data_IF_513339007530
#
_entry.id   IF_513339007530
#
_cell.length_a   1.000
_cell.length_b   1.000
_cell.length_c   1.000
_cell.angle_alpha   90.00
_cell.angle_beta   90.00
_cell.angle_gamma   90.00
#
_symmetry.space_group_name_H-M   'P 1'
#
loop_
_entity.id
_entity.type
_entity.pdbx_description
1 polymer ?
#
# COMPACT_ATOMS: atom_id res chain seq x y z
N UNK A 1 -13.24 -25.10 9.04
CA UNK A 1 -12.76 -25.17 7.32
C UNK A 1 -13.34 -25.87 6.78
N UNK A 2 -13.71 -25.26 4.98
CA UNK A 2 -14.67 -26.01 4.59
C UNK A 2 -14.16 -27.21 3.78
N UNK A 3 -15.12 -28.50 4.25
CA UNK A 3 -14.54 -29.76 3.53
C UNK A 3 -14.71 -29.71 2.36
N UNK A 4 -14.69 -29.17 1.36
CA UNK A 4 -14.37 -29.31 -0.24
C UNK A 4 -13.45 -27.82 -0.74
N UNK A 5 -12.95 -27.10 0.01
CA UNK A 5 -12.08 -26.37 -0.20
C UNK A 5 -10.20 -27.27 -0.17
N UNK A 6 -10.20 -26.52 -1.39
CA UNK A 6 -8.68 -26.44 -2.25
C UNK A 6 -8.01 -25.54 -1.51
N UNK A 7 -6.83 -26.23 -0.26
CA UNK A 7 -5.98 -25.36 0.08
C UNK A 7 -4.49 -24.74 -0.64
N UNK A 8 -4.25 -23.77 -0.70
CA UNK A 8 -3.02 -23.62 -1.61
C UNK A 8 -1.73 -23.86 -0.04
N UNK A 9 -1.08 -24.60 0.11
CA UNK A 9 -0.13 -24.81 1.11
C UNK A 9 1.43 -24.35 0.71
N UNK A 10 2.27 -23.32 1.32
CA UNK A 10 3.31 -22.99 0.80
C UNK A 10 4.13 -23.98 1.73
N UNK A 11 5.50 -24.58 1.00
CA UNK A 11 6.20 -25.20 1.35
C UNK A 11 7.49 -24.18 1.09
N UNK A 12 7.95 -24.12 2.24
CA UNK A 12 9.74 -23.23 1.90
C UNK A 12 10.56 -23.98 2.18
N UNK A 13 10.71 -25.26 1.14
CA UNK A 13 11.61 -26.14 1.13
C UNK A 13 12.39 -26.43 -0.37
N UNK A 14 12.75 -24.58 -0.63
CA UNK A 14 13.27 -24.54 -1.92
C UNK A 14 14.26 -25.42 -2.37
N UNK A 15 15.20 -26.14 -1.25
CA UNK A 15 16.34 -27.08 -1.80
C UNK A 15 16.40 -28.65 -1.83
N UNK A 16 15.25 -28.36 -1.16
CA UNK A 16 15.11 -30.88 -1.21
C UNK A 16 13.87 -30.71 -2.48
N UNK A 17 14.23 -31.63 -3.18
CA UNK A 17 13.27 -32.44 -4.72
C UNK A 17 11.98 -33.41 -3.44
N UNK A 18 11.35 -32.00 -3.40
CA UNK A 18 9.84 -32.88 -2.97
C UNK A 18 8.61 -32.57 -3.82
N UNK A 19 7.79 -33.51 -3.39
CA UNK A 19 6.18 -33.29 -4.36
C UNK A 19 5.20 -33.46 -3.35
N UNK A 20 3.84 -32.99 -3.75
CA UNK A 20 2.61 -33.16 -2.94
C UNK A 20 1.96 -32.59 -3.80
N UNK A 21 0.09 -32.58 -3.43
CA UNK A 21 -0.83 -32.11 -3.28
C UNK A 21 -1.49 -31.58 -2.92
N UNK A 22 -2.41 -30.90 -2.86
CA UNK A 22 -3.44 -30.13 -2.28
C UNK A 22 -4.54 -31.27 -2.22
N UNK A 23 -5.48 -31.68 -1.31
CA UNK A 23 -6.47 -31.87 -1.69
C UNK A 23 -8.03 -31.65 -0.56
N UNK A 24 -9.00 -31.55 -1.15
CA UNK A 24 -9.63 -31.03 -0.03
C UNK A 24 -10.81 -32.02 1.02
N UNK A 25 -10.63 -31.30 1.93
CA UNK A 25 -10.52 -32.65 3.56
C UNK A 25 -11.84 -33.58 3.09
N UNK A 26 -12.60 -33.70 2.55
CA UNK A 26 -13.59 -34.57 2.17
C UNK A 26 -12.49 -35.90 1.26
N UNK A 27 -11.98 -35.21 0.21
CA UNK A 27 -11.14 -36.76 -0.39
C UNK A 27 -9.84 -37.06 0.57
N UNK A 28 -9.08 -35.96 1.43
CA UNK A 28 -8.41 -37.18 1.80
C UNK A 28 -8.79 -37.66 2.98
N UNK A 29 -10.16 -37.63 3.26
CA UNK A 29 -11.02 -38.42 4.63
C UNK A 29 -11.50 -39.87 3.73
N UNK A 30 -11.40 -40.05 2.51
CA UNK A 30 -11.62 -40.74 1.48
C UNK A 30 -9.84 -42.15 1.36
N UNK A 31 -9.30 -41.44 1.46
CA UNK A 31 -7.79 -42.14 1.12
C UNK A 31 -7.59 -43.35 2.11
N UNK A 32 -7.35 -44.19 2.05
CA UNK A 32 -7.50 -45.29 2.65
C UNK A 32 -5.68 -45.97 2.80
N UNK A 33 -5.14 -46.48 3.75
CA UNK A 33 -4.02 -47.04 4.34
C UNK A 33 -4.18 -48.17 2.76
N UNK A 34 -3.07 -48.06 1.91
CA UNK A 34 -2.62 -48.74 0.79
C UNK A 34 -1.16 -48.46 -0.17
N UNK A 35 -1.00 -48.98 -1.11
CA UNK A 35 -0.62 -48.00 -2.40
C UNK A 35 -0.84 -47.80 -3.34
N UNK A 36 -0.57 -46.48 -3.58
CA UNK A 36 -1.34 -45.45 -4.60
C UNK A 36 -0.22 -45.72 -5.92
N UNK A 37 -0.77 -45.32 -7.38
CA UNK A 37 0.00 -45.06 -7.97
C UNK A 37 -0.13 -43.03 -8.15
N UNK A 38 1.07 -42.74 -8.56
CA UNK A 38 0.58 -41.13 -8.62
C UNK A 38 1.63 -41.17 -9.89
N UNK A 39 1.27 -40.02 -10.95
CA UNK A 39 1.80 -39.30 -11.76
C UNK A 39 1.68 -38.11 -11.96
N UNK A 40 2.84 -37.60 -12.25
CA UNK A 40 3.30 -35.95 -12.02
C UNK A 40 3.88 -35.56 -13.66
N UNK A 41 3.10 -35.16 -14.32
CA UNK A 41 4.16 -34.66 -15.37
C UNK A 41 4.45 -33.50 -15.29
N UNK A 42 5.93 -33.20 -15.49
CA UNK A 42 6.20 -32.25 -15.01
C UNK A 42 7.46 -31.46 -16.06
N UNK A 43 7.51 -30.03 -16.75
CA UNK A 43 8.22 -29.54 -17.52
C UNK A 43 9.41 -28.29 -17.06
N UNK A 44 10.64 -28.02 -17.26
CA UNK A 44 11.39 -27.24 -16.94
C UNK A 44 12.16 -26.51 -18.13
N UNK A 45 11.87 -25.52 -18.09
CA UNK A 45 12.05 -24.91 -19.47
C UNK A 45 12.81 -23.72 -18.84
N UNK A 46 13.38 -22.93 -20.28
CA UNK A 46 14.09 -21.85 -20.00
C UNK A 46 13.26 -20.65 -19.94
N UNK A 47 13.08 -19.72 -18.48
CA UNK A 47 11.90 -18.83 -18.73
C UNK A 47 12.61 -17.11 -18.38
N UNK A 48 11.66 -16.31 -18.55
CA UNK A 48 12.24 -14.88 -17.61
C UNK A 48 11.38 -14.52 -17.10
N UNK A 49 12.19 -13.71 -15.61
CA UNK A 49 11.30 -12.77 -15.18
C UNK A 49 10.75 -11.52 -15.35
N UNK A 50 9.27 -11.52 -15.71
CA UNK A 50 8.86 -10.38 -16.38
C UNK A 50 8.10 -9.66 -15.47
N UNK A 51 8.07 -8.31 -15.55
CA UNK A 51 7.44 -7.28 -14.44
C UNK A 51 6.55 -6.49 -15.71
N UNK A 52 5.68 -5.87 -14.91
CA UNK A 52 4.71 -4.65 -15.79
C UNK A 52 5.14 -3.48 -14.67
N UNK A 53 5.59 -2.02 -15.05
CA UNK A 53 5.48 -1.08 -14.69
C UNK A 53 4.74 -0.11 -15.64
N UNK A 54 3.83 0.51 -14.95
CA UNK A 54 2.92 1.72 -15.76
C UNK A 54 3.70 2.90 -14.77
N UNK A 55 3.62 4.01 -14.83
CA UNK A 55 4.64 4.98 -14.58
C UNK A 55 3.64 6.27 -15.22
N UNK A 56 3.39 7.63 -14.05
CA UNK A 56 3.12 8.57 -14.27
C UNK A 56 4.20 9.92 -14.15
N UNK A 57 4.80 10.09 -15.25
CA UNK A 57 5.61 11.58 -15.07
C UNK A 57 5.39 12.81 -14.02
N UNK A 58 5.81 13.26 -13.19
CA UNK A 58 5.71 14.38 -12.23
C UNK A 58 6.42 15.48 -13.20
N UNK A 59 6.56 16.65 -12.15
CA UNK A 59 8.12 17.96 -11.99
C UNK A 59 8.68 17.15 -11.77
N UNK A 60 9.27 16.43 -10.65
CA UNK A 60 10.42 15.76 -10.33
C UNK A 60 10.84 14.35 -10.86
N UNK A 61 12.16 13.85 -11.16
CA UNK A 61 12.16 12.74 -10.42
C UNK A 61 12.08 11.89 -9.73
N UNK A 62 12.15 12.42 -8.26
CA UNK A 62 11.78 11.85 -7.41
C UNK A 62 10.22 10.72 -7.51
N UNK A 63 10.08 9.41 -7.23
CA UNK A 63 9.67 8.79 -7.69
C UNK A 63 8.61 8.36 -5.97
N UNK A 64 7.11 7.83 -5.99
CA UNK A 64 6.81 6.67 -5.27
C UNK A 64 6.44 5.78 -6.29
N UNK A 65 6.19 4.49 -5.10
CA UNK A 65 6.38 2.98 -5.70
C UNK A 65 5.18 2.38 -5.26
N UNK A 66 4.13 2.06 -5.80
CA UNK A 66 3.14 1.19 -5.81
C UNK A 66 4.00 -0.19 -5.66
N UNK A 67 3.00 -1.37 -5.60
CA UNK A 67 3.89 -2.35 -5.41
C UNK A 67 2.31 -3.63 -5.45
N UNK A 68 2.21 -4.37 -6.70
CA UNK A 68 1.28 -5.64 -6.16
C UNK A 68 2.06 -6.60 -7.24
N UNK A 69 1.60 -8.28 -6.76
CA UNK A 69 1.63 -8.99 -7.59
C UNK A 69 0.47 -9.78 -8.09
N UNK A 70 1.38 -10.78 -8.98
CA UNK A 70 -0.02 -11.05 -10.18
C UNK A 70 0.27 -12.73 -10.18
N UNK A 71 1.40 -13.78 -9.81
CA UNK A 71 1.88 -14.09 -9.94
C UNK A 71 1.01 -15.93 -9.56
N UNK A 72 0.61 -15.73 -8.41
CA UNK A 72 -0.33 -16.73 -8.22
C UNK A 72 -1.81 -17.05 -9.05
N UNK A 73 -1.43 -18.65 -9.72
CA UNK A 73 -2.84 -18.90 -10.48
C UNK A 73 -3.63 -19.06 -9.75
N UNK A 74 -4.77 -18.51 -10.24
CA UNK A 74 -6.74 -19.08 -10.20
C UNK A 74 -6.57 -17.67 -9.34
N UNK A 75 -5.61 -17.06 -8.24
CA UNK A 75 -6.23 -15.88 -7.51
C UNK A 75 -6.08 -14.77 -7.73
N UNK A 76 -7.19 -14.27 -7.03
CA UNK A 76 -7.67 -13.14 -7.50
C UNK A 76 -7.48 -11.87 -6.51
N UNK A 77 -8.05 -12.07 -5.38
CA UNK A 77 -7.62 -11.19 -4.61
C UNK A 77 -6.16 -10.89 -4.02
N UNK A 78 -5.66 -12.36 -4.20
CA UNK A 78 -4.49 -12.27 -3.68
C UNK A 78 -3.21 -12.97 -4.99
N UNK A 79 -3.46 -11.83 -5.90
CA UNK A 79 -2.74 -10.04 -5.68
C UNK A 79 -3.03 -9.53 -7.16
N UNK A 80 -3.78 -10.55 -7.88
CA UNK A 80 -4.24 -9.43 -8.96
C UNK A 80 -5.08 -8.30 -8.85
N UNK A 81 -5.85 -8.00 -8.47
CA UNK A 81 -6.84 -7.05 -7.91
C UNK A 81 -5.93 -5.93 -7.28
N UNK A 82 -4.91 -6.02 -6.63
CA UNK A 82 -3.29 -5.39 -5.92
C UNK A 82 -3.14 -4.76 -7.37
N UNK A 83 -2.92 -5.46 -7.85
CA UNK A 83 -2.14 -4.49 -9.23
C UNK A 83 -3.54 -4.32 -10.06
N UNK A 84 -4.34 -4.36 -10.09
CA UNK A 84 -5.52 -3.35 -10.99
C UNK A 84 -5.49 -2.54 -10.16
N UNK A 85 -5.54 -2.20 -9.00
CA UNK A 85 -5.93 -0.89 -7.73
C UNK A 85 -5.12 -0.01 -8.42
N UNK A 86 -3.63 -0.27 -8.29
CA UNK A 86 -2.32 0.69 -8.41
C UNK A 86 -2.87 0.96 -10.09
N UNK A 87 -2.65 -0.04 -11.17
CA UNK A 87 -2.94 0.67 -12.60
C UNK A 87 -3.91 1.63 -12.61
N UNK A 88 -5.18 0.93 -12.35
CA UNK A 88 -6.56 2.26 -11.75
C UNK A 88 -5.81 3.61 -11.44
N UNK A 89 -4.94 3.54 -10.17
CA UNK A 89 -4.73 4.98 -9.98
C UNK A 89 -3.72 5.47 -10.74
N UNK A 90 -2.81 4.92 -11.77
CA UNK A 90 -1.76 5.63 -12.35
C UNK A 90 -2.75 5.78 -13.63
N UNK A 91 -3.68 5.44 -14.08
CA UNK A 91 -4.44 5.92 -14.77
C UNK A 91 -5.77 7.10 -14.39
N UNK A 92 -6.01 7.49 -13.09
CA UNK A 92 -6.81 8.18 -12.76
C UNK A 92 -5.76 9.46 -12.61
N UNK A 93 -4.88 9.63 -12.40
CA UNK A 93 -3.39 10.17 -12.72
C UNK A 93 -2.83 10.63 -13.59
N UNK A 94 -2.84 10.20 -14.63
CA UNK A 94 -3.06 10.78 -15.98
C UNK A 94 -3.76 12.16 -16.35
N UNK A 95 -5.03 12.42 -15.74
CA UNK A 95 -5.56 13.62 -15.78
C UNK A 95 -4.79 14.82 -15.12
N UNK A 96 -3.99 14.67 -13.82
CA UNK A 96 -3.43 15.60 -13.19
C UNK A 96 -2.10 15.89 -13.61
N UNK A 97 -1.71 17.17 -13.21
CA UNK A 97 0.02 17.79 -13.14
C UNK A 97 0.50 17.00 -11.85
N UNK A 98 1.42 16.07 -11.28
CA UNK A 98 2.12 15.81 -10.37
C UNK A 98 3.35 16.45 -10.29
N UNK A 99 3.89 16.59 -8.80
CA UNK A 99 5.45 16.59 -8.41
C UNK A 99 6.02 15.74 -8.55
N UNK A 100 5.57 14.40 -7.45
CA UNK A 100 6.17 13.47 -8.05
C UNK A 100 5.87 12.53 -8.97
N UNK A 101 6.85 11.97 -9.22
CA UNK A 101 6.40 10.76 -10.18
C UNK A 101 6.18 9.30 -9.47
N UNK A 102 4.80 9.04 -9.93
CA UNK A 102 3.92 7.64 -9.29
C UNK A 102 4.43 6.66 -9.94
N UNK A 103 4.65 5.36 -9.74
CA UNK A 103 4.79 4.21 -10.44
C UNK A 103 4.22 3.12 -9.87
N UNK A 104 3.33 2.29 -10.61
CA UNK A 104 3.10 1.04 -10.30
C UNK A 104 3.61 -0.07 -11.01
N UNK A 105 4.34 -1.13 -9.88
CA UNK A 105 4.90 -2.24 -10.11
C UNK A 105 3.95 -3.40 -10.06
N UNK A 106 3.67 -4.26 -11.15
CA UNK A 106 3.34 -5.54 -11.09
C UNK A 106 4.20 -6.52 -11.14
N UNK A 107 4.28 -7.37 -10.63
CA UNK A 107 5.66 -8.34 -10.53
C UNK A 107 5.62 -9.71 -9.86
N UNK A 108 5.97 -10.41 -9.89
CA UNK A 108 6.42 -11.99 -9.09
C UNK A 108 6.48 -11.70 -7.27
N UNK A 109 5.87 -11.94 -7.07
CA UNK A 109 5.75 -12.33 -5.23
C UNK A 109 7.40 -11.74 -4.52
N UNK A 110 7.91 -11.41 -4.19
CA UNK A 110 9.13 -10.99 -3.47
C UNK A 110 10.10 -11.44 -4.42
N UNK A 111 10.23 -12.25 -5.19
CA UNK A 111 11.55 -12.33 -6.10
C UNK A 111 11.56 -11.03 -7.34
N UNK A 112 10.53 -10.31 -7.67
CA UNK A 112 10.33 -9.53 -8.67
C UNK A 112 10.92 -8.30 -8.05
N UNK A 113 9.77 -8.49 -7.22
CA UNK A 113 10.18 -6.59 -5.57
C UNK A 113 11.53 -7.10 -5.60
N UNK A 114 12.63 -7.93 -5.11
CA UNK A 114 13.79 -7.98 -4.85
C UNK A 114 14.83 -7.59 -5.84
N UNK A 115 14.41 -8.10 -6.92
CA UNK A 115 14.94 -7.80 -8.74
C UNK A 115 14.85 -6.22 -8.62
N UNK A 116 13.45 -5.85 -8.80
CA UNK A 116 13.47 -4.13 -9.19
C UNK A 116 14.39 -3.47 -7.94
N UNK A 117 14.37 -3.69 -6.50
CA UNK A 117 14.60 -2.94 -5.68
C UNK A 117 16.25 -2.65 -5.68
N UNK A 118 17.29 -3.64 -6.09
CA UNK A 118 18.40 -3.87 -6.88
C UNK A 118 18.98 -3.18 -7.60
N UNK A 119 18.17 -3.59 -9.14
CA UNK A 119 18.46 -2.67 -10.30
C UNK A 119 18.09 -1.77 -10.74
N UNK A 120 16.67 -1.33 -10.23
CA UNK A 120 15.99 -0.64 -11.06
C UNK A 120 15.63 0.55 -10.56
N UNK A 121 14.83 0.50 -8.66
CA UNK A 121 14.76 1.94 -7.57
C UNK A 121 16.03 2.63 -7.30
N UNK A 122 16.82 3.15 -7.56
CA UNK A 122 18.31 3.62 -7.41
C UNK A 122 17.91 4.47 -8.40
N UNK A 123 17.79 4.12 -9.91
CA UNK A 123 17.96 4.42 -11.11
C UNK A 123 16.40 5.26 -11.30
N UNK A 124 15.18 4.79 -10.58
CA UNK A 124 13.96 5.59 -10.18
C UNK A 124 13.69 6.37 -9.73
N UNK A 125 14.56 6.76 -8.93
CA UNK A 125 15.07 7.58 -7.76
C UNK A 125 13.60 7.28 -6.82
N UNK A 126 13.27 6.18 -6.28
CA UNK A 126 12.28 5.75 -5.28
C UNK A 126 12.18 5.92 -4.16
N UNK A 127 11.72 6.83 -3.43
CA UNK A 127 11.83 7.63 -1.94
C UNK A 127 10.82 6.68 -1.19
N UNK A 128 9.54 6.60 -1.04
CA UNK A 128 8.89 5.47 -0.54
C UNK A 128 7.79 4.67 -1.43
N UNK A 129 7.66 3.60 -0.71
CA UNK A 129 6.74 2.73 -1.51
C UNK A 129 5.83 2.05 -0.75
N UNK A 130 4.95 1.74 -1.36
CA UNK A 130 3.03 1.41 -0.46
C UNK A 130 2.71 -0.25 -1.37
N UNK A 131 3.11 -1.24 -0.83
CA UNK A 131 2.47 -2.55 -1.01
C UNK A 131 0.67 -2.73 -1.50
N UNK A 132 0.44 -2.92 -2.12
CA UNK A 132 -1.18 -2.95 -1.95
C UNK A 132 -1.66 -4.25 -2.09
N UNK A 133 -2.39 -4.85 -1.45
CA UNK A 133 -3.26 -5.92 -1.25
C UNK A 133 -4.24 -6.36 -0.79
N UNK A 134 -5.63 -7.33 -1.89
CA UNK A 134 -6.61 -7.46 -1.57
C UNK A 134 -7.46 -6.27 -1.35
N UNK A 135 -7.49 -5.15 -1.93
CA UNK A 135 -7.94 -3.93 -1.95
C UNK A 135 -9.71 -4.33 -2.59
N UNK A 136 -10.29 -5.42 -2.53
CA UNK A 136 -11.34 -5.76 -2.91
C UNK A 136 -12.49 -6.78 -2.01
N UNK A 137 -11.05 -6.99 -0.64
CA UNK A 137 -11.29 -8.22 0.04
C UNK A 137 -12.88 -7.60 1.29
N UNK A 138 -13.95 -8.44 1.24
CA UNK A 138 -14.63 -8.13 2.11
C UNK A 138 -14.27 -6.94 3.65
N UNK A 139 -13.56 -7.44 4.07
CA UNK A 139 -12.69 -7.21 5.39
C UNK A 139 -12.24 -5.41 6.02
N UNK A 140 -11.83 -5.27 7.00
CA UNK A 140 -11.63 -3.83 6.89
C UNK A 140 -10.12 -3.32 6.83
N UNK A 141 -9.97 -2.26 6.82
CA UNK A 141 -8.21 -2.15 6.23
C UNK A 141 -7.60 -2.73 7.38
N UNK A 142 -6.28 -3.21 7.02
CA UNK A 142 -5.14 -3.22 8.11
C UNK A 142 -3.92 -2.17 6.93
N UNK A 143 -3.15 -1.64 8.19
CA UNK A 143 -2.23 -1.18 7.56
C UNK A 143 -0.82 -1.61 8.52
N UNK A 144 0.21 -1.94 7.49
CA UNK A 144 1.59 -2.61 8.41
C UNK A 144 2.28 -1.49 8.10
N UNK A 145 3.06 -1.13 9.25
CA UNK A 145 3.83 0.23 8.60
C UNK A 145 5.16 -0.13 9.06
N UNK A 146 5.62 0.94 7.74
CA UNK A 146 7.74 0.36 7.81
C UNK A 146 8.32 -0.02 8.98
N UNK A 147 9.55 0.02 8.80
CA UNK A 147 10.15 -0.82 9.57
C UNK A 147 10.65 0.47 10.76
N UNK A 148 11.02 1.55 10.94
CA UNK A 148 11.34 2.73 11.12
C UNK A 148 9.60 3.40 12.10
N UNK A 149 8.62 3.06 11.78
CA UNK A 149 7.58 3.56 12.16
C UNK A 149 7.32 4.82 11.64
N UNK A 150 8.22 5.69 11.36
CA UNK A 150 8.00 7.16 10.86
C UNK A 150 7.94 7.86 10.02
N UNK A 151 8.46 7.29 8.98
CA UNK A 151 8.63 7.61 7.30
C UNK A 151 7.30 8.33 7.14
N UNK A 152 7.24 9.34 5.77
CA UNK A 152 6.24 9.98 5.41
C UNK A 152 4.66 9.36 4.91
N UNK A 153 5.08 8.19 4.28
CA UNK A 153 4.32 7.06 4.23
C UNK A 153 3.06 6.80 5.51
N UNK A 154 3.85 6.30 6.72
CA UNK A 154 3.29 5.44 7.56
C UNK A 154 2.34 6.95 8.15
N UNK A 155 2.71 8.38 8.10
CA UNK A 155 2.28 9.85 9.02
C UNK A 155 1.01 9.73 7.81
N UNK A 156 0.87 9.69 6.35
CA UNK A 156 -0.06 9.96 5.48
C UNK A 156 -1.02 8.97 5.69
N UNK A 157 -0.91 8.04 5.44
CA UNK A 157 -1.59 6.68 5.52
C UNK A 157 -2.58 6.81 6.74
N UNK A 158 -1.80 7.21 7.71
CA UNK A 158 -2.35 6.87 9.29
C UNK A 158 -3.23 7.73 9.36
N UNK A 159 -2.95 8.70 8.82
CA UNK A 159 -3.81 10.51 8.73
C UNK A 159 -5.08 10.39 8.18
N UNK A 160 -5.29 9.74 6.67
CA UNK A 160 -6.10 9.48 5.52
C UNK A 160 -6.91 8.91 6.05
N UNK A 161 -6.49 7.56 6.88
CA UNK A 161 -7.54 6.60 7.06
C UNK A 161 -8.80 7.07 8.25
N UNK A 162 -7.88 8.20 9.34
CA UNK A 162 -8.74 8.61 10.13
C UNK A 162 -9.54 9.62 9.78
N UNK A 163 -9.36 10.65 8.70
CA UNK A 163 -10.11 11.54 8.55
C UNK A 163 -11.01 11.40 7.36
N UNK A 164 -10.75 10.14 6.72
CA UNK A 164 -12.07 9.63 6.07
C UNK A 164 -12.83 8.49 6.93
N UNK A 165 -12.61 8.11 8.47
CA UNK A 165 -13.54 7.43 9.10
C UNK A 165 -13.24 6.08 8.75
N UNK A 166 -12.53 5.35 8.74
CA UNK A 166 -12.17 4.40 8.20
C UNK A 166 -11.89 3.38 9.13
N UNK A 167 -12.72 2.19 9.09
CA UNK A 167 -12.46 0.97 10.43
C UNK A 167 -10.96 0.57 9.89
N UNK A 168 -10.03 0.97 10.53
CA UNK A 168 -8.28 0.18 10.42
C UNK A 168 -7.79 -0.36 11.98
N UNK A 169 -7.18 -1.34 11.57
CA UNK A 169 -5.93 -1.83 12.49
C UNK A 169 -4.61 -1.63 11.91
N UNK A 170 -3.11 -1.52 12.38
CA UNK A 170 -2.40 -0.65 12.42
C UNK A 170 -1.57 -1.91 12.99
N UNK A 171 -0.28 -2.49 12.52
CA UNK A 171 0.62 -3.57 12.39
C UNK A 171 2.46 -2.98 11.97
N UNK A 172 2.65 -3.63 12.94
CA UNK A 172 4.41 -3.28 12.60
C UNK A 172 4.49 -4.01 11.73
N UNK A 173 5.86 -3.41 11.53
CA UNK A 173 6.71 -4.43 10.29
C UNK A 173 6.95 -6.04 10.37
N UNK A 174 6.49 -6.60 9.74
CA UNK A 174 6.24 -8.24 9.25
C UNK A 174 5.65 -8.58 10.47
N UNK A 175 4.29 -7.94 10.95
CA UNK A 175 3.54 -8.41 11.95
C UNK A 175 2.02 -7.97 11.50
N UNK A 176 1.80 -7.89 10.35
CA UNK A 176 0.76 -7.84 9.73
C UNK A 176 0.04 -9.18 9.25
N UNK A 177 -1.38 -9.35 8.61
CA UNK A 177 -2.06 -10.48 8.71
C UNK A 177 -1.47 -11.41 7.43
N UNK A 178 -0.68 -10.32 6.48
CA UNK A 178 0.03 -11.36 5.50
C UNK A 178 1.19 -9.92 5.14
N UNK A 179 1.98 -10.81 5.28
CA UNK A 179 3.40 -10.22 5.15
C UNK A 179 4.37 -10.39 3.28
N UNK A 180 4.71 -9.61 2.72
CA UNK A 180 4.64 -9.63 1.60
C UNK A 180 5.81 -8.71 0.93
N UNK A 181 5.85 -7.95 0.01
CA UNK A 181 7.08 -7.71 -0.92
C UNK A 181 7.51 -6.27 -0.45
N UNK A 182 6.62 -5.92 0.86
CA UNK A 182 7.34 -4.62 1.60
C UNK A 182 8.71 -4.72 1.99
N UNK A 183 8.98 -6.25 2.25
CA UNK A 183 10.17 -6.39 2.78
C UNK A 183 11.48 -6.70 1.37
N UNK A 184 11.25 -6.77 0.52
CA UNK A 184 12.60 -6.38 -0.48
C UNK A 184 12.64 -4.81 -0.48
N UNK A 185 11.69 -4.16 -0.04
CA UNK A 185 12.42 -2.50 -0.38
C UNK A 185 12.91 -1.93 1.19
N UNK A 186 12.08 -2.32 2.20
CA UNK A 186 12.42 -1.86 3.93
C UNK A 186 13.39 -2.77 4.51
N UNK A 187 14.55 -2.86 3.68
CA UNK A 187 15.55 -3.33 4.09
C UNK A 187 16.97 -2.52 4.58
N UNK A 188 17.83 -3.77 5.13
CA UNK A 188 18.97 -3.15 4.74
C UNK A 188 19.66 -3.02 4.22
N UNK A 189 20.68 -1.65 3.75
CA UNK A 189 21.09 -1.75 2.21
C UNK A 189 19.94 -1.14 1.27
N UNK A 190 18.99 -1.28 1.04
CA UNK A 190 17.98 -0.95 0.43
C UNK A 190 17.19 0.54 0.54
N UNK A 191 16.84 0.67 2.03
CA UNK A 191 16.49 1.71 2.45
C UNK A 191 15.23 2.67 2.15
N UNK A 192 14.64 1.55 1.59
CA UNK A 192 13.04 1.79 0.65
C UNK A 192 12.25 1.92 1.69
N UNK A 193 11.61 3.09 2.47
CA UNK A 193 10.68 2.92 3.45
C UNK A 193 9.35 2.34 2.60
N UNK A 194 8.60 1.09 2.93
CA UNK A 194 7.50 0.43 2.59
C UNK A 194 6.57 0.15 3.32
N UNK A 195 5.60 0.36 3.31
CA UNK A 195 4.61 0.23 3.94
C UNK A 195 3.16 -0.89 3.30
N UNK A 196 2.44 -1.43 3.71
CA UNK A 196 1.54 -2.72 3.38
C UNK A 196 -0.01 -1.67 3.72
N UNK A 197 -1.09 -1.67 2.83
CA UNK A 197 -2.47 -1.01 2.81
C UNK A 197 -2.96 -2.55 2.70
N UNK A 198 -3.80 -3.16 3.01
CA UNK A 198 -4.13 -4.35 2.81
C UNK A 198 -6.03 -4.50 3.66
N UNK A 199 -6.64 -5.73 2.73
CA UNK A 199 -7.47 -5.87 3.63
C UNK A 199 -7.68 -7.52 4.19
N UNK A 200 -7.23 -7.57 4.71
CA UNK A 200 -6.76 -8.90 5.20
C UNK A 200 -6.97 -9.11 6.77
N UNK A 201 -7.21 -10.49 7.82
CA UNK A 201 -7.08 -11.52 7.00
C UNK A 201 -8.61 -11.72 6.44
N UNK A 202 -8.97 -12.52 5.53
CA UNK A 202 -10.05 -12.84 4.08
C UNK A 202 -9.86 -14.52 4.35
N UNK A 203 -11.41 -15.03 4.50
CA UNK A 203 -11.49 -16.27 4.36
C UNK A 203 -11.51 -17.16 2.84
N UNK A 204 -11.22 -16.80 2.03
CA UNK A 204 -10.79 -17.24 0.73
C UNK A 204 -9.04 -17.23 0.69
N UNK A 205 -8.41 -16.52 1.53
CA UNK A 205 -7.34 -16.74 1.15
C UNK A 205 -6.19 -17.96 0.90
N UNK A 206 -5.58 -18.04 0.38
CA UNK A 206 -4.88 -19.38 -0.56
C UNK A 206 -5.84 -20.10 -0.46
N UNK A 207 -6.85 -20.15 -1.42
CA UNK A 207 -7.87 -21.25 -1.40
C UNK A 207 -8.46 -21.11 -3.39
N UNK A 208 -9.51 -21.84 -3.45
CA UNK A 208 -10.07 -22.12 -4.67
C UNK A 208 -11.12 -21.21 -5.07
N UNK A 209 -11.74 -20.76 -3.81
CA UNK A 209 -12.41 -19.51 -3.62
C UNK A 209 -12.31 -17.90 -3.88
N UNK A 210 -10.83 -17.88 -3.76
CA UNK A 210 -10.30 -16.76 -3.91
C UNK A 210 -10.73 -16.32 -5.74
N UNK A 211 -11.81 -16.22 -6.18
CA UNK A 211 -12.75 -15.68 -8.03
C UNK A 211 -13.35 -14.34 -7.56
N UNK A 212 -12.78 -13.81 -8.73
CA UNK A 212 -13.58 -12.58 -8.77
C UNK A 212 -15.28 -12.83 -8.48
N UNK A 213 -15.63 -13.35 -7.89
CA UNK A 213 -17.34 -13.26 -7.32
C UNK A 213 -17.29 -12.88 -6.12
N UNK A 214 -15.90 -13.46 -5.59
CA UNK A 214 -15.81 -12.37 -4.14
C UNK A 214 -14.94 -11.26 -3.94
N UNK A 215 -15.48 -10.18 -5.03
CA UNK A 215 -14.69 -9.24 -4.52
C UNK A 215 -15.48 -8.30 -4.41
N UNK A 216 -15.83 -7.18 -3.50
CA UNK A 216 -16.67 -6.27 -3.05
C UNK A 216 -16.15 -5.03 -4.02
N UNK A 217 -16.55 -4.93 -5.20
CA UNK A 217 -16.21 -3.81 -5.85
C UNK A 217 -16.64 -2.32 -4.87
N UNK A 218 -17.35 -1.95 -3.94
CA UNK A 218 -17.31 -1.16 -3.34
C UNK A 218 -16.23 -0.85 -2.32
N UNK A 219 -15.42 -1.82 -1.88
CA UNK A 219 -14.02 -1.76 -0.69
C UNK A 219 -13.26 -1.68 -1.63
N UNK A 220 -13.09 -1.98 -2.92
CA UNK A 220 -12.17 -1.88 -4.17
C UNK A 220 -12.33 0.29 -4.26
N UNK A 221 -13.19 -0.03 -4.53
CA UNK A 221 -13.10 1.81 -5.07
C UNK A 221 -13.24 2.73 -3.90
N UNK A 222 -13.27 2.19 -2.18
CA UNK A 222 -12.72 2.93 -1.15
C UNK A 222 -11.29 2.84 -1.08
N UNK A 223 -10.99 1.61 -1.04
CA UNK A 223 -9.25 1.22 -1.31
C UNK A 223 -8.80 2.48 -2.32
N UNK A 224 -9.02 2.50 -3.67
CA UNK A 224 -8.40 4.06 -4.81
C UNK A 224 -8.44 5.12 -4.04
N UNK A 225 -10.03 5.24 -3.22
CA UNK A 225 -9.81 6.70 -2.40
C UNK A 225 -8.82 6.90 -1.31
N UNK A 226 -8.54 6.14 -0.69
CA UNK A 226 -7.57 6.13 0.48
C UNK A 226 -6.59 6.65 -0.49
N UNK A 227 -6.05 5.90 -1.76
CA UNK A 227 -5.20 5.68 -2.34
C UNK A 227 -4.49 7.34 -3.07
N UNK A 228 -6.00 7.48 -3.35
CA UNK A 228 -5.58 9.20 -4.27
C UNK A 228 -6.01 9.97 -3.17
N UNK A 229 -6.03 10.02 -1.90
CA UNK A 229 -6.13 10.69 -0.79
C UNK A 229 -4.42 10.89 -0.33
N UNK A 230 -3.49 9.77 -0.27
CA UNK A 230 -2.56 9.80 0.12
C UNK A 230 -1.64 10.59 -0.83
N UNK A 231 -2.02 10.18 -2.22
CA UNK A 231 -1.42 10.99 -3.09
C UNK A 231 -1.61 12.29 -3.09
N UNK A 232 -2.49 13.09 -2.84
CA UNK A 232 -3.22 14.21 -2.43
C UNK A 232 -2.27 14.87 -1.23
N UNK A 233 -1.68 14.12 -0.22
CA UNK A 233 -0.95 14.65 0.80
C UNK A 233 0.25 15.00 0.50
N UNK A 234 0.63 13.39 -0.37
CA UNK A 234 2.09 14.23 -0.86
C UNK A 234 2.37 14.96 -1.81
N UNK A 235 1.43 15.55 -2.91
CA UNK A 235 1.32 16.59 -3.77
C UNK A 235 1.41 17.99 -2.98
N UNK A 236 0.49 17.75 -1.43
CA UNK A 236 0.45 19.26 -0.89
C UNK A 236 1.59 19.34 -0.05
N UNK A 237 1.96 18.33 0.84
CA UNK A 237 2.76 18.21 1.84
C UNK A 237 3.85 19.03 1.72
N UNK A 238 4.34 19.74 3.17
CA UNK A 238 5.00 20.72 2.75
C UNK A 238 5.61 20.99 4.14
N UNK A 239 7.01 21.24 4.55
CA UNK A 239 7.77 21.80 5.58
C UNK A 239 7.35 23.36 5.90
N UNK A 240 7.13 24.14 6.86
CA UNK A 240 7.17 25.26 6.91
C UNK A 240 8.37 25.46 7.77
N UNK A 241 9.10 26.57 6.86
CA UNK A 241 10.46 27.05 7.86
C UNK A 241 10.09 28.61 8.18
N UNK A 242 10.71 29.57 8.39
CA UNK A 242 11.02 31.11 8.96
C UNK A 242 11.84 31.17 8.50
N UNK A 243 11.38 32.17 7.33
CA UNK A 243 12.72 32.60 6.90
C UNK A 243 12.97 34.15 6.96
N UNK A 244 12.57 34.67 8.66
CA UNK A 244 13.11 36.23 8.93
C UNK A 244 13.48 35.79 10.38
N UNK A 245 14.21 36.82 10.60
CA UNK A 245 13.88 37.13 12.19
C UNK A 245 12.95 38.21 13.26
N UNK A 246 13.33 38.04 14.20
CA UNK A 246 12.14 38.86 14.87
C UNK A 246 10.47 38.46 14.93
N UNK A 247 10.43 39.80 15.23
CA UNK A 247 8.14 39.79 14.74
C UNK A 247 7.97 39.47 13.05
N UNK A 248 7.16 39.11 13.22
CA UNK A 248 6.16 38.96 11.48
C UNK A 248 5.70 39.91 11.41
N UNK A 249 5.64 40.91 9.98
CA UNK A 249 4.98 42.12 9.71
C UNK A 249 3.71 41.42 8.98
N UNK A 250 2.62 41.57 10.38
CA UNK A 250 1.06 40.97 10.16
C UNK A 250 0.08 42.27 9.73
N UNK A 251 0.94 43.37 8.78
CA UNK A 251 0.02 44.47 8.35
C UNK A 251 -1.27 43.60 7.70
N UNK A 252 -2.36 44.99 7.61
CA UNK A 252 -4.00 44.44 7.26
C UNK A 252 -4.03 44.60 5.83
N UNK A 253 -2.78 45.58 5.18
CA UNK A 253 -3.06 45.60 3.72
C UNK A 253 -2.30 44.69 3.18
N UNK A 254 -0.80 43.88 3.72
CA UNK A 254 -0.72 42.63 3.17
C UNK A 254 -1.02 40.96 3.43
N UNK A 255 -1.29 41.13 4.24
CA UNK A 255 -1.49 39.45 5.27
C UNK A 255 -2.94 39.65 6.11
N UNK A 256 -3.51 40.66 6.67
CA UNK A 256 -4.93 40.63 7.34
C UNK A 256 -4.75 39.90 8.51
N UNK A 257 -3.80 40.05 9.21
CA UNK A 257 -3.21 38.90 10.12
C UNK A 257 -3.24 39.62 11.59
N UNK A 258 -3.37 41.04 11.23
CA UNK A 258 -2.92 41.70 12.16
C UNK A 258 -4.16 42.21 13.25
N UNK A 259 -3.89 41.61 14.56
CA UNK A 259 -4.86 42.02 15.33
C UNK A 259 -4.77 43.25 16.20
N UNK A 260 -6.22 44.27 16.11
CA UNK A 260 -5.89 45.64 16.83
C UNK A 260 -6.24 45.39 18.12
N UNK A 261 -5.90 45.44 19.08
CA UNK A 261 -6.29 46.01 20.45
C UNK A 261 -7.86 46.00 20.97
N UNK A 262 -8.60 46.99 20.23
CA UNK A 262 -9.67 47.04 20.13
C UNK A 262 -10.57 45.56 19.70
N UNK A 263 -9.97 44.42 19.35
CA UNK A 263 -10.67 43.40 18.99
C UNK A 263 -10.49 42.16 20.23
N UNK A 264 -9.46 43.05 20.71
CA UNK A 264 -8.88 41.76 21.92
C UNK A 264 -9.78 42.13 23.30
N UNK A 265 -10.75 43.23 23.51
CA UNK A 265 -11.57 43.75 24.33
C UNK A 265 -13.14 43.21 24.94
N UNK A 266 -13.09 42.15 24.65
CA UNK A 266 -14.62 41.58 24.59
C UNK A 266 -15.68 41.05 23.95
N UNK A 267 -15.19 41.60 22.40
CA UNK A 267 -16.69 41.15 21.23
C UNK A 267 -16.30 40.27 20.70
N UNK A 268 -17.20 38.98 20.54
CA UNK A 268 -16.77 37.60 20.45
C UNK A 268 -17.87 38.04 18.75
N UNK A 269 -16.55 37.77 18.17
CA UNK A 269 -16.79 38.20 16.68
C UNK A 269 -15.85 36.54 16.14
N UNK A 270 -17.07 35.55 16.17
CA UNK A 270 -16.40 34.01 15.94
C UNK A 270 -15.83 33.48 14.67
N UNK A 271 -15.40 34.79 13.56
CA UNK A 271 -14.80 34.82 12.64
C UNK A 271 -13.23 34.99 12.78
N UNK A 272 -12.73 35.40 14.17
CA UNK A 272 -10.99 35.19 14.23
C UNK A 272 -10.28 34.17 15.61
N UNK A 273 -11.36 33.57 15.42
CA UNK A 273 -11.21 31.77 16.41
C UNK A 273 -9.56 31.34 15.43
N UNK A 274 -9.81 31.00 14.34
CA UNK A 274 -8.74 30.45 13.55
C UNK A 274 -7.55 31.25 13.62
N UNK A 275 -7.66 32.99 13.21
CA UNK A 275 -6.14 33.38 13.59
C UNK A 275 -5.47 33.38 14.62
N UNK A 276 -6.49 33.57 15.96
CA UNK A 276 -5.57 33.20 17.21
C UNK A 276 -4.51 31.87 17.33
N UNK A 277 -5.78 30.71 16.88
CA UNK A 277 -4.84 29.37 16.91
C UNK A 277 -3.41 29.20 16.32
N UNK A 278 -3.34 30.07 14.92
CA UNK A 278 -2.71 29.66 14.24
C UNK A 278 -1.14 31.10 14.49
N UNK A 279 -1.75 32.12 15.35
CA UNK A 279 -0.21 32.65 16.10
C UNK A 279 0.35 32.49 16.75
N UNK A 280 -0.57 31.07 17.74
CA UNK A 280 0.07 30.79 18.71
C UNK A 280 0.57 29.40 18.64
N UNK A 281 0.48 28.88 17.76
CA UNK A 281 1.28 27.68 16.81
C UNK A 281 2.29 27.85 16.04
N UNK A 282 2.90 29.30 15.98
CA UNK A 282 3.62 29.68 15.37
C UNK A 282 5.00 29.59 16.50
N UNK A 283 6.23 28.79 15.94
CA UNK A 283 7.23 28.45 16.74
C UNK A 283 7.86 29.87 17.21
#
# INVERSE_FOLDING_TARGET
PSTTTFHYRNQYNFWNKEWGFSLPYKMHKQLKKGKYSIDIETSFNKGKLEMAEDVHLGKMDDSFLFVGHFDHPQMCLDGLVGCLAGHELIYRLKKKQTKLTYRMLSTVEIIGSVFYANYHAKRNKIKEALFISAPGAPQNISYQQTFSKNNQIDKITTHVLKNLNINFKTYDFRKGPIGNDEIAYDVGGINIPCGSLMRAPFSSYHTDFDTPSNISWKNFEETILILEEIIHIFENNSTLYRNFEGLPRLSSKRHNLYLSPERVSGIKDDSNSFNKDLLSNIP
#
